data_IF_773608785101
#
_entry.id   IF_773608785101
#
_cell.length_a   1.000
_cell.length_b   1.000
_cell.length_c   1.000
_cell.angle_alpha   90.00
_cell.angle_beta   90.00
_cell.angle_gamma   90.00
#
_symmetry.space_group_name_H-M   'P 1'
#
loop_
_entity.id
_entity.type
_entity.pdbx_description
1 polymer ?
#
# COMPACT_ATOMS: atom_id res chain seq x y z
N UNK A 1 18.10 -74.73 -16.54
CA UNK A 1 18.11 -74.01 -15.31
C UNK A 1 18.78 -72.52 -15.29
N UNK A 2 19.82 -72.56 -15.94
CA UNK A 2 21.03 -71.47 -16.28
C UNK A 2 20.17 -70.06 -16.81
N UNK A 3 18.98 -70.08 -17.70
CA UNK A 3 18.33 -69.14 -18.60
C UNK A 3 17.32 -68.52 -17.66
N UNK A 4 16.82 -69.50 -17.06
CA UNK A 4 15.39 -68.71 -15.95
C UNK A 4 16.15 -67.83 -14.83
N UNK A 5 17.38 -67.41 -14.44
CA UNK A 5 18.10 -67.35 -13.47
C UNK A 5 18.55 -65.84 -14.22
N UNK A 6 18.68 -66.04 -15.41
CA UNK A 6 19.71 -65.08 -16.15
C UNK A 6 18.29 -63.95 -16.56
N UNK A 7 17.12 -64.34 -16.61
CA UNK A 7 15.79 -63.54 -17.55
C UNK A 7 15.49 -63.19 -15.99
N UNK A 8 15.82 -63.43 -14.24
CA UNK A 8 15.36 -62.79 -13.22
C UNK A 8 16.20 -62.01 -13.19
N UNK A 9 17.76 -61.96 -13.47
CA UNK A 9 18.38 -60.94 -13.20
C UNK A 9 18.25 -59.87 -13.73
N UNK A 10 17.82 -59.72 -15.04
CA UNK A 10 17.52 -58.77 -16.46
C UNK A 10 15.98 -57.99 -16.11
N UNK A 11 15.25 -58.80 -15.40
CA UNK A 11 14.08 -58.38 -14.80
C UNK A 11 14.11 -57.26 -13.75
N UNK A 12 14.99 -57.72 -12.65
CA UNK A 12 15.74 -56.80 -11.18
C UNK A 12 16.31 -55.65 -11.72
N UNK A 13 17.39 -55.68 -12.97
CA UNK A 13 17.98 -54.50 -13.12
C UNK A 13 17.23 -53.40 -13.95
N UNK A 14 16.13 -53.96 -14.71
CA UNK A 14 15.52 -53.21 -15.22
C UNK A 14 14.19 -52.13 -14.67
N UNK A 15 13.90 -53.33 -12.96
CA UNK A 15 13.09 -52.75 -12.29
C UNK A 15 14.17 -51.38 -11.06
N UNK A 16 15.43 -52.08 -10.96
CA UNK A 16 16.67 -50.95 -10.08
C UNK A 16 15.83 -49.75 -11.03
N UNK A 17 16.37 -49.42 -12.54
CA UNK A 17 16.75 -48.40 -13.65
C UNK A 17 15.41 -48.06 -13.79
N UNK A 18 14.46 -48.17 -13.54
CA UNK A 18 12.69 -47.54 -13.76
C UNK A 18 12.95 -47.12 -12.29
N UNK A 19 13.17 -47.76 -11.31
CA UNK A 19 13.00 -47.13 -9.52
C UNK A 19 14.14 -45.88 -9.76
N UNK A 20 15.28 -46.05 -10.29
CA UNK A 20 16.37 -44.87 -9.97
C UNK A 20 15.92 -43.58 -10.82
N UNK A 21 15.00 -43.88 -11.96
CA UNK A 21 14.32 -42.93 -12.90
C UNK A 21 13.42 -41.87 -12.38
N UNK A 22 12.34 -42.68 -11.28
CA UNK A 22 11.39 -42.54 -10.41
C UNK A 22 12.07 -41.42 -9.65
N UNK A 23 13.05 -41.47 -8.95
CA UNK A 23 13.65 -41.04 -7.66
C UNK A 23 14.75 -39.91 -8.67
N UNK A 24 14.97 -40.14 -9.34
CA UNK A 24 15.84 -38.38 -10.24
C UNK A 24 14.56 -37.67 -10.97
N UNK A 25 13.50 -37.68 -10.37
CA UNK A 25 12.32 -37.45 -11.37
C UNK A 25 11.78 -36.04 -10.14
N UNK A 26 12.05 -36.50 -9.35
CA UNK A 26 11.56 -34.99 -7.67
C UNK A 26 13.14 -34.53 -7.74
N UNK A 27 13.16 -33.88 -9.16
CA UNK A 27 13.75 -31.92 -8.63
C UNK A 27 12.60 -31.31 -7.97
N UNK A 28 11.95 -30.62 -6.54
CA UNK A 28 11.05 -30.23 -6.52
C UNK A 28 12.01 -28.78 -7.02
N UNK A 29 11.69 -28.63 -8.01
CA UNK A 29 11.80 -27.30 -8.61
C UNK A 29 10.95 -26.94 -8.34
N UNK A 30 11.02 -26.25 -6.98
CA UNK A 30 10.61 -25.15 -5.85
C UNK A 30 9.77 -23.77 -6.89
N UNK A 31 8.04 -24.82 -6.96
CA UNK A 31 7.07 -23.72 -7.52
C UNK A 31 7.37 -22.41 -6.46
N UNK A 32 7.92 -21.65 -6.70
CA UNK A 32 8.22 -20.48 -6.59
C UNK A 32 6.70 -19.50 -6.44
N UNK A 33 6.44 -19.75 -5.26
CA UNK A 33 4.62 -19.39 -5.18
C UNK A 33 4.64 -17.83 -4.84
N UNK A 34 3.95 -17.48 -5.26
CA UNK A 34 4.34 -15.79 -5.44
C UNK A 34 4.05 -15.22 -3.90
N UNK A 35 4.79 -14.04 -3.95
CA UNK A 35 4.89 -13.47 -2.81
C UNK A 35 3.51 -12.84 -2.97
N UNK A 36 3.25 -12.76 -1.92
CA UNK A 36 1.69 -12.06 -1.21
C UNK A 36 1.63 -11.14 -0.49
N UNK A 37 1.27 -9.64 -1.09
CA UNK A 37 1.35 -8.85 -0.63
C UNK A 37 0.06 -8.33 0.16
N UNK A 38 -0.25 -7.78 1.61
CA UNK A 38 -1.67 -6.98 1.65
C UNK A 38 -1.33 -5.02 2.15
N UNK A 39 -1.81 -4.55 1.21
CA UNK A 39 -1.30 -2.98 1.46
C UNK A 39 -2.38 -2.51 0.93
N UNK A 40 -2.99 -1.46 1.97
CA UNK A 40 -3.76 0.02 1.98
C UNK A 40 -3.91 0.32 0.02
N UNK A 41 -5.60 0.41 -0.25
CA UNK A 41 -5.51 0.60 -1.54
C UNK A 41 -4.98 1.96 -2.42
N UNK A 42 -4.64 3.06 -0.94
CA UNK A 42 -4.18 3.99 -2.38
C UNK A 42 -2.77 3.82 -2.11
N UNK A 43 -1.70 3.01 -1.90
CA UNK A 43 -0.57 2.49 -2.23
C UNK A 43 -0.33 1.74 -3.38
N UNK A 44 -1.41 1.56 -4.22
CA UNK A 44 -1.36 0.42 -5.48
C UNK A 44 -0.57 0.89 -6.50
N UNK A 45 -0.87 1.62 -7.16
CA UNK A 45 -0.22 2.50 -8.62
C UNK A 45 1.64 2.35 -8.11
N UNK A 46 2.03 2.71 -7.05
CA UNK A 46 3.81 2.61 -6.79
C UNK A 46 4.02 1.28 -6.34
N UNK A 47 3.38 0.54 -5.62
CA UNK A 47 3.73 -0.54 -5.30
C UNK A 47 3.73 -1.47 -6.62
N UNK A 48 2.49 -1.41 -7.15
CA UNK A 48 2.26 -2.06 -8.76
C UNK A 48 3.61 -2.15 -9.65
N UNK A 49 4.44 -0.84 -9.47
CA UNK A 49 5.60 -0.54 -10.22
C UNK A 49 6.57 -1.12 -9.36
N UNK A 50 7.13 -1.08 -8.35
CA UNK A 50 8.04 -2.01 -7.20
C UNK A 50 7.99 -3.31 -8.05
N UNK A 51 6.83 -4.26 -7.99
CA UNK A 51 6.88 -5.31 -7.71
C UNK A 51 6.67 -5.88 -9.61
N UNK A 52 6.86 -4.99 -10.36
CA UNK A 52 6.88 -5.04 -11.96
C UNK A 52 8.40 -5.13 -11.91
N UNK A 53 8.82 -4.60 -11.31
CA UNK A 53 10.60 -3.76 -11.85
C UNK A 53 11.37 -5.24 -10.63
N UNK A 54 10.81 -5.95 -9.18
CA UNK A 54 11.09 -6.80 -8.65
C UNK A 54 11.28 -8.17 -9.42
N UNK A 55 10.16 -8.43 -9.92
CA UNK A 55 9.48 -9.43 -11.16
C UNK A 55 10.60 -9.59 -12.10
N UNK A 56 10.69 -8.46 -12.83
CA UNK A 56 11.32 -8.49 -13.93
C UNK A 56 13.05 -8.62 -13.75
N UNK A 57 13.26 -8.42 -12.24
CA UNK A 57 14.68 -8.72 -12.12
C UNK A 57 15.00 -9.64 -11.78
N UNK A 58 14.10 -10.37 -10.68
CA UNK A 58 14.53 -11.60 -9.65
C UNK A 58 13.51 -13.01 -10.38
N UNK A 59 12.82 -12.81 -11.67
CA UNK A 59 11.87 -13.88 -11.62
C UNK A 59 10.85 -14.66 -10.52
N UNK A 60 10.89 -12.89 -9.67
CA UNK A 60 9.68 -14.12 -8.39
C UNK A 60 8.32 -13.04 -8.44
N UNK A 61 7.37 -13.56 -9.04
CA UNK A 61 6.33 -13.28 -8.92
C UNK A 61 5.70 -12.51 -7.71
N UNK A 62 4.63 -11.31 -7.59
CA UNK A 62 4.34 -10.14 -6.14
C UNK A 62 3.09 -10.36 -6.61
N UNK A 63 2.26 -10.88 -5.83
CA UNK A 63 0.84 -10.31 -5.74
C UNK A 63 0.27 -9.44 -5.26
N UNK A 64 -0.80 -8.59 -4.85
CA UNK A 64 -1.24 -7.93 -3.66
C UNK A 64 -2.86 -8.17 -3.98
N UNK A 65 -3.04 -7.77 -2.36
CA UNK A 65 -4.85 -7.91 -1.81
C UNK A 65 -4.55 -6.35 -1.28
N UNK A 66 -5.31 -5.57 -2.15
CA UNK A 66 -5.34 -4.18 -2.15
C UNK A 66 -6.64 -4.00 -1.47
N UNK A 67 -7.28 -3.05 -0.13
CA UNK A 67 -8.25 -3.16 0.69
C UNK A 67 -7.88 -2.02 1.53
N UNK A 68 -9.34 -1.58 2.43
CA UNK A 68 -8.99 -0.56 3.39
C UNK A 68 -8.07 -1.51 4.66
N UNK A 69 -7.80 -0.97 5.78
CA UNK A 69 -6.83 -2.07 6.23
C UNK A 69 -7.50 -2.40 7.32
N UNK A 70 -8.33 -2.34 7.59
CA UNK A 70 -9.23 -2.86 9.24
C UNK A 70 -9.92 -4.19 8.07
N UNK A 71 -10.16 -4.52 6.74
CA UNK A 71 -10.64 -5.33 6.13
C UNK A 71 -9.24 -6.31 5.95
N UNK A 72 -7.97 -5.53 5.58
CA UNK A 72 -6.52 -6.31 5.68
C UNK A 72 -6.36 -7.10 7.07
N UNK A 73 -6.22 -6.12 8.07
CA UNK A 73 -6.01 -6.87 9.36
C UNK A 73 -6.55 -7.88 9.70
N UNK A 74 -8.29 -7.74 9.82
CA UNK A 74 -9.13 -8.88 9.73
C UNK A 74 -8.46 -10.48 8.95
N UNK A 75 -8.53 -10.05 7.64
CA UNK A 75 -8.00 -11.45 7.05
C UNK A 75 -6.70 -12.03 7.62
N UNK A 76 -5.88 -11.27 8.48
CA UNK A 76 -4.76 -11.82 8.77
C UNK A 76 -5.19 -12.40 10.17
N UNK A 77 -5.77 -11.99 11.23
CA UNK A 77 -6.30 -12.34 12.01
C UNK A 77 -7.02 -13.53 12.12
N UNK A 78 -7.90 -13.88 10.57
CA UNK A 78 -8.82 -14.71 10.59
C UNK A 78 -7.68 -15.81 9.97
N UNK A 79 -6.33 -15.74 9.92
CA UNK A 79 -5.94 -16.93 9.46
C UNK A 79 -4.97 -16.47 8.00
N UNK A 80 -5.57 -15.71 7.06
CA UNK A 80 -4.82 -15.46 5.83
C UNK A 80 -3.45 -15.83 5.32
N UNK A 81 -3.12 -16.04 4.60
CA UNK A 81 -1.65 -16.73 3.92
C UNK A 81 -1.00 -15.32 2.91
N UNK A 82 -0.58 -14.23 3.78
CA UNK A 82 -0.28 -13.21 3.36
C UNK A 82 1.67 -13.47 3.90
N UNK A 83 2.19 -12.84 3.10
CA UNK A 83 3.42 -12.76 3.53
C UNK A 83 4.23 -11.29 4.38
N UNK A 84 3.70 -10.37 3.11
CA UNK A 84 3.64 -8.85 3.68
C UNK A 84 2.78 -7.96 3.78
N UNK A 85 2.55 -7.86 4.62
CA UNK A 85 1.68 -6.11 5.41
C UNK A 85 2.00 -4.71 5.43
N UNK A 86 1.57 -4.21 4.69
CA UNK A 86 2.10 -2.61 4.26
C UNK A 86 0.58 -1.78 4.63
N UNK A 87 0.75 -1.43 6.41
CA UNK A 87 -0.07 -0.29 7.02
C UNK A 87 0.34 0.72 7.88
N UNK A 88 -0.69 1.64 8.37
CA UNK A 88 0.01 2.91 8.70
C UNK A 88 0.56 1.90 10.31
N UNK A 89 1.20 2.71 11.42
CA UNK A 89 1.24 1.51 12.76
C UNK A 89 0.37 0.85 13.46
N UNK A 90 -0.75 2.10 13.86
CA UNK A 90 -1.79 0.82 14.28
C UNK A 90 -2.45 -0.08 14.65
N UNK A 91 -2.14 -0.19 12.55
CA UNK A 91 -2.82 -1.45 12.29
C UNK A 91 -1.25 -2.55 12.49
N UNK A 92 -0.60 -2.28 12.39
CA UNK A 92 0.70 -3.30 12.31
C UNK A 92 0.60 -3.48 14.25
N UNK A 93 0.37 -2.93 14.82
CA UNK A 93 0.31 -2.96 16.46
C UNK A 93 -1.12 -3.97 16.92
N UNK A 94 -2.50 -3.76 16.03
CA UNK A 94 -3.49 -4.55 16.11
C UNK A 94 -2.72 -5.54 16.16
N UNK A 95 -1.78 -6.22 15.14
CA UNK A 95 -1.06 -7.57 14.83
C UNK A 95 -0.04 -7.94 15.62
N UNK A 96 0.66 -7.17 16.56
CA UNK A 96 1.36 -7.65 17.44
C UNK A 96 1.39 -9.12 17.96
N UNK A 97 2.37 -9.53 17.84
CA UNK A 97 2.69 -11.32 17.69
C UNK A 97 2.78 -11.86 16.53
N UNK A 98 1.85 -11.25 15.40
CA UNK A 98 1.53 -11.86 13.99
C UNK A 98 2.78 -11.15 13.16
N UNK A 99 3.07 -9.97 13.34
CA UNK A 99 4.69 -9.52 12.38
C UNK A 99 6.04 -10.11 12.95
N UNK A 100 6.60 -10.30 12.09
CA UNK A 100 8.25 -10.46 12.54
C UNK A 100 8.96 -8.81 12.88
N UNK A 101 9.05 -8.74 14.35
CA UNK A 101 9.60 -7.46 14.55
C UNK A 101 10.71 -7.18 14.05
N UNK A 102 12.17 -7.80 13.75
CA UNK A 102 13.21 -7.20 13.23
C UNK A 102 12.79 -6.86 11.23
N UNK A 103 12.04 -7.12 10.88
CA UNK A 103 11.04 -6.98 9.79
C UNK A 103 10.05 -5.67 9.55
N UNK A 104 9.85 -5.14 10.48
CA UNK A 104 8.73 -4.24 10.98
C UNK A 104 10.24 -2.92 10.63
N UNK A 105 9.76 -2.46 9.54
CA UNK A 105 10.34 -0.77 8.98
C UNK A 105 9.74 0.09 8.35
N UNK A 106 10.05 1.38 8.27
CA UNK A 106 9.15 2.53 7.90
C UNK A 106 9.33 2.46 6.45
N UNK A 107 8.61 2.68 5.14
CA UNK A 107 8.37 2.50 4.18
C UNK A 107 8.75 3.83 3.57
N UNK A 108 7.39 4.77 4.01
CA UNK A 108 7.25 6.21 3.88
C UNK A 108 6.74 6.85 4.87
N UNK A 109 6.42 7.96 4.28
CA UNK A 109 5.68 9.24 5.15
C UNK A 109 4.39 10.09 4.27
N UNK A 110 3.36 9.40 4.04
CA UNK A 110 2.18 10.51 3.72
C UNK A 110 2.00 11.52 4.23
N UNK A 111 2.35 12.69 3.20
CA UNK A 111 2.03 14.03 3.42
C UNK A 111 0.79 14.38 3.06
N UNK A 112 -0.36 14.79 4.17
CA UNK A 112 -1.42 15.74 3.59
C UNK A 112 -0.73 16.87 3.21
N UNK A 113 -1.78 18.07 2.05
CA UNK A 113 -1.41 19.09 2.33
C UNK A 113 -2.79 19.78 1.69
N UNK A 114 -3.15 21.27 2.25
CA UNK A 114 -4.16 22.29 1.74
C UNK A 114 -4.17 22.56 0.74
N UNK A 115 -4.92 22.38 -0.84
CA UNK A 115 -4.51 22.98 -2.08
C UNK A 115 -5.64 24.20 -2.15
N UNK A 116 -4.97 25.66 -2.22
CA UNK A 116 -6.10 26.72 -2.59
C UNK A 116 -5.40 27.25 -3.82
N UNK A 117 -6.27 28.08 -4.40
CA UNK A 117 -6.36 28.73 -5.75
C UNK A 117 -4.98 29.18 -5.74
N UNK A 118 -4.66 29.23 -7.00
CA UNK A 118 -3.04 30.16 -7.52
C UNK A 118 -3.53 31.64 -6.93
N UNK A 119 -2.12 31.98 -6.31
CA UNK A 119 -2.18 33.18 -5.74
C UNK A 119 -2.96 32.97 -4.54
N UNK A 120 -3.59 32.48 -4.07
CA UNK A 120 -3.56 32.33 -2.88
C UNK A 120 -4.92 33.40 -2.12
N UNK A 121 -5.96 33.98 -2.98
CA UNK A 121 -6.46 35.17 -2.60
C UNK A 121 -7.12 35.22 -1.55
N UNK A 122 -7.01 34.08 -0.53
CA UNK A 122 -7.76 34.34 1.26
C UNK A 122 -6.59 34.29 1.85
N UNK A 123 -5.53 34.25 1.73
CA UNK A 123 -4.32 34.47 2.32
C UNK A 123 -4.54 33.04 3.27
N UNK A 124 -4.65 31.69 2.82
CA UNK A 124 -5.12 30.57 3.23
C UNK A 124 -3.69 29.83 3.70
N UNK A 125 -3.08 29.52 4.85
CA UNK A 125 -1.20 29.00 5.18
C UNK A 125 -1.67 28.32 6.21
N UNK A 126 -2.84 28.28 6.66
CA UNK A 126 -2.63 27.38 8.05
C UNK A 126 -3.90 26.88 8.04
N UNK A 127 -4.61 25.60 8.62
CA UNK A 127 -6.01 25.41 9.13
C UNK A 127 -6.74 26.06 10.34
N UNK A 128 -5.83 27.02 10.68
CA UNK A 128 -6.73 28.09 11.37
C UNK A 128 -7.10 28.86 10.57
N UNK A 129 -6.47 29.28 9.51
CA UNK A 129 -7.37 30.22 8.35
C UNK A 129 -8.35 29.95 7.48
N UNK A 130 -8.81 28.42 8.27
CA UNK A 130 -10.30 28.00 7.51
C UNK A 130 -11.63 28.04 8.05
N UNK A 131 -11.08 28.73 9.79
CA UNK A 131 -11.99 29.33 10.80
C UNK A 131 -12.89 30.93 9.74
N UNK A 132 -12.04 31.75 9.10
CA UNK A 132 -12.31 32.69 8.50
C UNK A 132 -13.87 32.57 8.10
N UNK A 133 -14.83 33.27 8.44
CA UNK A 133 -16.66 33.21 7.75
C UNK A 133 -16.25 33.04 6.45
N UNK A 134 -15.76 34.23 5.75
CA UNK A 134 -15.66 33.66 3.65
C UNK A 134 -14.67 32.41 3.16
N UNK A 135 -14.30 31.58 4.20
CA UNK A 135 -13.39 30.30 4.04
C UNK A 135 -14.12 29.31 3.30
N UNK A 136 -14.39 28.51 2.51
CA UNK A 136 -14.99 27.15 2.24
C UNK A 136 -14.15 26.52 1.98
N UNK A 137 -14.40 25.39 3.00
CA UNK A 137 -13.82 23.87 2.66
C UNK A 137 -13.97 22.66 1.76
N UNK A 138 -13.20 22.52 1.11
CA UNK A 138 -14.63 21.01 0.29
C UNK A 138 -13.37 19.85 1.00
N UNK A 139 -14.44 19.26 1.44
CA UNK A 139 -13.91 17.93 1.91
C UNK A 139 -15.46 16.49 1.85
N UNK A 140 -14.92 15.83 1.13
CA UNK A 140 -15.78 14.49 1.60
C UNK A 140 -16.10 13.59 2.32
N UNK A 141 -17.35 13.41 2.35
CA UNK A 141 -18.04 12.77 3.80
C UNK A 141 -17.60 11.22 3.66
N UNK A 142 -16.63 11.01 4.42
CA UNK A 142 -15.57 9.98 4.69
C UNK A 142 -16.04 8.65 5.09
N UNK A 143 -17.45 9.05 5.84
CA UNK A 143 -18.54 7.86 6.03
C UNK A 143 -19.37 7.21 4.83
N UNK A 144 -19.64 8.44 4.16
CA UNK A 144 -20.47 7.65 2.96
C UNK A 144 -19.81 7.59 1.28
N UNK A 145 -18.63 7.84 1.67
CA UNK A 145 -17.71 7.89 -0.18
C UNK A 145 -16.15 7.31 0.49
N UNK A 146 -15.58 6.21 0.41
CA UNK A 146 -14.15 5.99 0.31
C UNK A 146 -13.67 6.91 -0.97
N UNK A 147 -12.68 7.45 -0.77
CA UNK A 147 -12.05 7.66 -1.98
C UNK A 147 -10.46 7.14 -1.76
N UNK A 148 -10.37 6.50 -3.37
CA UNK A 148 -9.24 6.24 -4.00
C UNK A 148 -8.30 6.73 -3.90
N UNK A 149 -6.92 6.62 -3.03
CA UNK A 149 -6.17 7.72 -2.46
C UNK A 149 -6.05 7.63 -0.84
N UNK A 150 -7.52 8.18 -0.75
CA UNK A 150 -7.92 9.00 0.62
C UNK A 150 -8.09 10.22 0.67
N UNK A 151 -9.08 10.78 1.58
CA UNK A 151 -8.98 12.10 2.27
C UNK A 151 -8.84 12.19 3.52
N UNK A 152 -7.80 13.25 3.86
CA UNK A 152 -7.66 12.78 5.57
C UNK A 152 -8.56 14.31 6.46
N UNK A 153 -9.34 15.02 5.31
CA UNK A 153 -9.55 15.94 5.98
C UNK A 153 -10.26 15.84 7.47
N UNK A 154 -11.18 15.04 7.70
CA UNK A 154 -12.09 14.89 8.44
C UNK A 154 -11.08 14.64 10.16
N UNK A 155 -9.85 13.77 9.88
CA UNK A 155 -9.30 13.24 10.85
C UNK A 155 -8.10 14.36 11.09
N UNK A 156 -7.44 15.11 10.51
CA UNK A 156 -6.97 16.37 10.35
C UNK A 156 -7.24 17.68 11.36
N UNK A 157 -8.77 18.15 10.78
CA UNK A 157 -9.56 18.66 11.38
C UNK A 157 -9.89 18.29 13.28
N UNK A 158 -10.21 17.55 13.36
CA UNK A 158 -10.59 16.58 14.73
C UNK A 158 -9.38 16.68 15.39
N UNK A 159 -8.08 16.25 14.86
CA UNK A 159 -6.61 16.63 15.68
C UNK A 159 -6.81 17.64 16.01
N UNK A 160 -7.28 18.81 15.07
CA UNK A 160 -7.01 20.33 14.85
C UNK A 160 -8.09 21.23 16.00
N UNK A 161 -8.95 20.19 16.43
CA UNK A 161 -10.01 20.52 17.10
C UNK A 161 -10.79 21.86 16.25
N UNK A 162 -11.15 21.66 14.85
CA UNK A 162 -11.24 22.48 13.92
C UNK A 162 -13.04 22.00 13.33
N UNK A 163 -13.24 20.53 13.55
CA UNK A 163 -14.54 20.16 12.86
C UNK A 163 -15.68 20.93 12.66
N UNK A 164 -15.82 21.70 13.95
CA UNK A 164 -16.94 22.56 14.13
C UNK A 164 -17.00 23.68 14.02
N UNK A 165 -15.55 24.53 13.15
CA UNK A 165 -15.40 25.48 13.22
C UNK A 165 -15.18 26.05 11.46
N UNK A 166 -15.15 24.99 10.98
CA UNK A 166 -15.16 24.97 9.61
C UNK A 166 -16.26 25.38 8.51
N UNK A 167 -16.44 26.16 7.55
CA UNK A 167 -17.29 26.37 6.45
C UNK A 167 -17.45 25.10 5.78
N UNK A 168 -17.72 23.46 5.89
CA UNK A 168 -17.56 23.02 4.74
C UNK A 168 -18.54 22.96 3.37
N UNK A 169 -18.15 22.75 2.11
CA UNK A 169 -19.40 22.73 1.11
C UNK A 169 -20.18 21.74 1.02
N UNK A 170 -21.15 22.00 1.05
CA UNK A 170 -22.05 20.21 0.69
C UNK A 170 -23.28 20.71 -0.59
N UNK A 171 -23.23 19.76 -1.31
CA UNK A 171 -22.25 18.16 -1.39
C UNK A 171 -21.32 18.97 -1.90
N UNK A 172 -20.54 18.03 -1.59
CA UNK A 172 -18.54 17.96 -1.50
C UNK A 172 -18.07 17.22 -2.69
N UNK A 173 -17.57 17.63 -3.31
CA UNK A 173 -17.01 16.45 -4.93
C UNK A 173 -16.66 15.25 -3.69
N UNK A 174 -16.82 14.30 -4.29
CA UNK A 174 -16.60 13.04 -3.93
C UNK A 174 -15.40 12.02 -4.46
N UNK A 175 -14.22 13.04 -5.27
CA UNK A 175 -13.28 12.78 -6.16
C UNK A 175 -12.02 13.46 -6.35
N UNK A 176 -11.12 13.11 -6.37
CA UNK A 176 -9.72 13.93 -5.82
C UNK A 176 -9.70 15.10 -7.10
N UNK A 177 -10.14 15.29 -8.48
CA UNK A 177 -10.29 16.09 -9.11
C UNK A 177 -11.11 16.61 -8.94
N UNK A 178 -12.62 16.53 -8.40
CA UNK A 178 -13.63 17.39 -7.93
C UNK A 178 -13.47 18.24 -6.79
N UNK A 179 -12.55 17.47 -5.79
CA UNK A 179 -12.06 18.50 -4.83
C UNK A 179 -11.13 19.86 -5.44
N UNK A 180 -10.15 19.39 -6.48
CA UNK A 180 -9.40 20.33 -6.74
C UNK A 180 -9.98 21.15 -7.55
N UNK A 181 -10.78 20.54 -8.48
CA UNK A 181 -11.88 21.64 -9.22
C UNK A 181 -12.42 22.00 -8.98
N UNK A 182 -13.05 22.20 -7.65
CA UNK A 182 -13.79 22.48 -6.50
C UNK A 182 -13.01 23.90 -6.13
N UNK A 183 -12.03 24.46 -6.03
CA UNK A 183 -10.69 25.09 -5.73
C UNK A 183 -10.36 25.83 -6.67
N UNK A 184 -10.19 25.41 -8.28
CA UNK A 184 -9.87 25.95 -9.12
C UNK A 184 -10.92 27.00 -9.31
N UNK A 185 -12.36 26.42 -9.96
CA UNK A 185 -13.47 27.18 -10.35
C UNK A 185 -13.93 28.38 -9.09
N UNK A 186 -13.45 28.24 -7.91
CA UNK A 186 -13.91 29.02 -6.65
C UNK A 186 -15.35 28.58 -6.25
N UNK A 187 -15.60 27.63 -6.14
CA UNK A 187 -16.93 27.01 -5.37
C UNK A 187 -16.27 26.23 -3.77
N UNK A 188 -14.87 26.44 -3.88
CA UNK A 188 -14.35 26.26 -2.71
C UNK A 188 -13.24 26.94 -2.49
N UNK A 189 -12.54 26.96 -1.29
CA UNK A 189 -11.48 28.10 -1.49
C UNK A 189 -10.36 27.24 -0.55
N UNK A 190 -10.40 26.12 -0.10
CA UNK A 190 -9.59 24.96 -0.18
C UNK A 190 -10.31 23.65 0.06
N UNK A 191 -9.41 22.45 -0.32
CA UNK A 191 -9.32 21.17 0.23
C UNK A 191 -8.50 20.46 0.68
N UNK A 192 -7.89 19.08 1.51
CA UNK A 192 -7.20 18.72 1.91
C UNK A 192 -6.66 17.44 1.52
N UNK A 193 -5.74 17.19 0.26
CA UNK A 193 -5.55 15.67 0.05
C UNK A 193 -4.02 15.41 0.23
N UNK A 194 -3.69 14.39 -0.20
CA UNK A 194 -2.14 13.53 0.01
C UNK A 194 -1.35 14.56 -1.22
N UNK A 195 -0.24 14.79 -0.80
CA UNK A 195 0.43 15.48 -1.84
C UNK A 195 1.50 14.67 -3.01
N UNK A 196 0.68 13.30 -2.91
CA UNK A 196 1.51 12.14 -4.18
C UNK A 196 0.61 12.07 -4.75
N UNK A 197 -1.12 12.81 -4.56
CA UNK A 197 -2.02 13.03 -5.61
C UNK A 197 -2.03 14.17 -6.19
N UNK A 198 -1.06 15.28 -5.99
CA UNK A 198 -1.29 16.60 -6.49
C UNK A 198 -0.83 16.99 -7.57
N UNK A 199 0.62 16.74 -7.98
CA UNK A 199 0.85 16.46 -9.46
C UNK A 199 0.03 16.08 -10.62
N UNK A 200 -0.90 14.96 -10.16
CA UNK A 200 -1.99 14.56 -11.37
C UNK A 200 -2.85 15.46 -11.64
N UNK A 201 -3.64 16.48 -10.85
CA UNK A 201 -4.18 17.04 -11.04
C UNK A 201 -4.18 18.84 -10.61
N UNK A 202 -2.90 19.14 -10.41
CA UNK A 202 -2.18 20.48 -10.68
C UNK A 202 -2.04 20.55 -12.37
N UNK A 203 -2.87 21.90 -12.83
CA UNK A 203 -2.64 22.38 -14.29
C UNK A 203 -1.70 23.88 -14.23
N UNK A 204 -1.30 23.89 -12.90
CA UNK A 204 -0.34 25.35 -12.58
C UNK A 204 -1.67 26.16 -12.33
N UNK A 205 -2.53 26.32 -11.51
CA UNK A 205 -3.81 27.10 -11.37
C UNK A 205 -3.91 26.71 -9.72
N UNK A 206 -3.45 26.27 -8.87
CA UNK A 206 -3.72 25.93 -7.11
C UNK A 206 -1.96 26.18 -6.65
N UNK A 207 -2.53 26.47 -5.31
CA UNK A 207 -0.89 26.39 -4.43
C UNK A 207 -0.78 25.02 -3.28
N UNK A 208 0.41 24.98 -3.00
CA UNK A 208 0.02 23.89 -2.00
C UNK A 208 0.79 24.63 -0.53
N UNK A 209 -0.33 24.18 0.72
CA UNK A 209 -0.32 24.55 2.09
C UNK A 209 0.18 23.31 2.29
N UNK A 210 1.61 23.00 2.95
CA UNK A 210 2.22 21.34 3.08
C UNK A 210 1.96 21.49 4.78
N UNK A 211 1.26 20.13 5.29
CA UNK A 211 0.81 19.50 6.25
C UNK A 211 1.45 18.99 7.05
N UNK A 212 2.83 18.70 7.00
CA UNK A 212 3.77 17.58 7.55
C UNK A 212 3.78 17.16 8.90
N UNK A 213 3.12 18.17 9.56
CA UNK A 213 2.95 17.82 11.38
C UNK A 213 1.70 16.75 11.50
N UNK A 214 0.66 16.26 10.02
CA UNK A 214 -0.14 15.49 10.43
C UNK A 214 0.33 14.74 9.18
N UNK A 215 1.49 13.80 8.89
CA UNK A 215 2.47 13.19 8.35
C UNK A 215 1.91 11.52 9.17
N UNK A 216 1.95 10.68 7.91
CA UNK A 216 1.25 9.77 8.36
C UNK A 216 2.63 8.40 7.95
N UNK A 217 3.28 7.54 9.05
CA UNK A 217 4.11 6.50 8.61
C UNK A 217 2.93 5.44 7.83
N UNK A 218 3.84 4.99 7.00
CA UNK A 218 3.25 3.83 6.03
C UNK A 218 4.25 2.49 6.36
N UNK A 219 4.54 1.97 7.21
CA UNK A 219 5.29 0.83 7.77
C UNK A 219 5.12 -0.27 6.84
N UNK A 220 6.20 -0.99 6.54
CA UNK A 220 6.05 -2.20 5.85
C UNK A 220 6.60 -3.70 6.53
N UNK A 221 5.95 -4.33 6.69
CA UNK A 221 6.40 -6.06 7.39
C UNK A 221 6.17 -7.15 7.33
N UNK A 222 6.92 -7.84 7.61
CA UNK A 222 7.23 -9.51 7.01
C UNK A 222 6.41 -9.67 8.47
N UNK A 223 5.39 -10.93 7.80
CA UNK A 223 4.22 -11.81 8.87
C UNK A 223 5.21 -13.08 9.15
N UNK A 224 4.90 -13.39 10.30
CA UNK A 224 5.29 -14.52 11.30
C UNK A 224 5.22 -15.94 9.96
N UNK A 225 4.11 -15.93 10.03
CA UNK A 225 3.73 -17.25 9.05
C UNK A 225 3.54 -16.90 7.48
N UNK A 226 4.34 -16.22 7.19
CA UNK A 226 4.88 -15.75 5.77
C UNK A 226 5.12 -17.55 4.94
N UNK A 227 4.82 -17.67 3.88
CA UNK A 227 4.91 -18.80 3.10
C UNK A 227 5.95 -19.12 2.77
N UNK A 228 6.19 -17.21 2.04
CA UNK A 228 7.02 -17.48 1.00
C UNK A 228 8.45 -16.31 1.62
N UNK A 229 9.08 -16.60 2.72
CA UNK A 229 9.53 -16.19 3.66
C UNK A 229 11.13 -15.96 2.97
N UNK A 230 12.14 -16.24 2.30
CA UNK A 230 13.08 -15.93 1.78
C UNK A 230 12.98 -15.08 0.77
N UNK A 231 11.74 -15.38 -0.24
CA UNK A 231 11.23 -14.27 -1.45
C UNK A 231 10.78 -12.56 -1.06
N UNK A 232 10.54 -13.26 0.27
CA UNK A 232 9.89 -11.48 0.67
C UNK A 232 10.76 -11.06 1.67
N UNK A 233 11.66 -11.30 2.11
CA UNK A 233 12.99 -11.18 3.01
C UNK A 233 14.08 -9.99 1.65
N UNK A 234 13.71 -11.05 0.21
CA UNK A 234 14.60 -10.32 -0.54
C UNK A 234 13.94 -9.01 -1.36
N UNK A 235 12.40 -9.18 -1.59
CA UNK A 235 11.36 -8.39 -2.17
C UNK A 235 11.76 -6.86 -0.82
N UNK A 236 11.57 -7.13 0.40
CA UNK A 236 12.37 -6.16 1.23
C UNK A 236 13.56 -5.34 1.29
N UNK A 237 14.41 -6.17 0.50
CA UNK A 237 15.61 -5.67 0.21
C UNK A 237 15.31 -5.18 -0.57
N UNK A 238 15.02 -5.36 -1.43
CA UNK A 238 14.45 -4.73 -2.81
C UNK A 238 14.45 -3.42 -2.77
N UNK A 239 12.90 -3.40 -2.13
CA UNK A 239 12.42 -2.20 -2.05
C UNK A 239 12.72 -0.96 -0.96
N UNK A 240 13.83 -1.33 -0.22
CA UNK A 240 14.75 -0.42 0.59
C UNK A 240 15.79 -0.09 0.58
N UNK A 241 16.81 -0.93 -0.80
CA UNK A 241 17.72 -0.50 -1.52
C UNK A 241 17.40 0.65 -2.60
N UNK A 242 15.94 1.16 -2.84
CA UNK A 242 15.40 1.75 -4.24
C UNK A 242 15.34 3.41 -3.10
N UNK A 243 16.86 4.32 -2.49
CA UNK A 243 17.30 5.24 -1.96
C UNK A 243 15.72 6.50 -1.91
N UNK A 244 15.11 5.96 -0.68
CA UNK A 244 14.74 7.15 0.14
C UNK A 244 13.11 7.51 -0.28
N UNK A 245 12.41 6.86 -0.39
CA UNK A 245 10.96 7.93 -0.69
C UNK A 245 10.36 8.01 -1.54
N UNK A 246 11.11 8.23 -2.61
CA UNK A 246 10.70 9.10 -4.13
C UNK A 246 9.83 8.04 -4.88
N UNK A 247 9.02 7.16 -4.51
CA UNK A 247 8.27 5.87 -5.23
C UNK A 247 6.96 6.20 -4.37
N UNK A 248 6.53 6.80 -3.35
CA UNK A 248 5.61 6.76 -2.56
C UNK A 248 5.36 8.25 -2.29
#
# INVERSE_FOLDING_TARGET
MQVYWRNKLYLIVIFILIFAVILAGCSEQGKNDAIVIYAGMGLKEPLQKVAQEFSNKYKCEVNFTFSDYKTLTKKIEDGSKADIFIAPPNYMEDLKGKVVSDHYQKLTVKIPVMVVAKKNPKSITSLEDLKKPDVKLALPDQAQSHLVGGCVGDEILKKAKLSEKVHLVKPAPTTIEGLVKAVTDGSADATIIWNDQVEKYDKGDITIVKLPQFGQAIMCALLKEAPNRKDSEKFLDFIYSRKGGNLF
#
